data_IF_754446362345
#
_entry.id   IF_754446362345
#
_cell.length_a   1.000
_cell.length_b   1.000
_cell.length_c   1.000
_cell.angle_alpha   90.00
_cell.angle_beta   90.00
_cell.angle_gamma   90.00
#
_symmetry.space_group_name_H-M   'P 1'
#
loop_
_entity.id
_entity.type
_entity.pdbx_description
1 polymer ?
#
# COMPACT_ATOMS: atom_id res chain seq x y z
N UNK A 1 11.56 -3.35 1.53
CA UNK A 1 10.09 -3.51 1.93
C UNK A 1 9.41 -3.36 0.92
N UNK A 2 8.01 -4.29 0.74
CA UNK A 2 7.07 -3.81 -0.21
C UNK A 2 6.05 -3.02 0.42
N UNK A 3 5.80 -2.21 0.54
CA UNK A 3 5.42 -1.37 1.01
C UNK A 3 4.11 -0.12 0.76
N UNK A 4 4.88 -0.12 -1.24
CA UNK A 4 4.18 0.38 -2.35
C UNK A 4 2.75 -0.11 -2.41
N UNK A 5 1.49 1.03 -2.82
CA UNK A 5 0.43 0.22 -3.21
C UNK A 5 0.11 -0.58 -4.41
N UNK A 6 -0.20 -1.46 -5.04
CA UNK A 6 -0.55 -2.23 -5.69
C UNK A 6 -1.47 -2.13 -6.79
N UNK A 7 -1.82 -2.44 -8.00
CA UNK A 7 -2.69 -2.50 -8.63
C UNK A 7 -2.59 -3.46 -9.91
N UNK A 8 -3.42 -3.66 -10.89
CA UNK A 8 -3.02 -4.24 -11.82
C UNK A 8 -3.79 -3.75 -12.70
N UNK A 9 -3.23 -3.61 -14.54
CA UNK A 9 -3.63 -3.05 -15.19
C UNK A 9 -4.27 -4.76 -16.44
N UNK A 10 -5.92 -4.74 -16.37
CA UNK A 10 -5.81 -6.08 -17.11
C UNK A 10 -5.82 -5.50 -18.66
N UNK A 11 -5.66 -6.43 -19.55
CA UNK A 11 -6.18 -6.43 -21.06
C UNK A 11 -6.74 -7.60 -21.61
N UNK A 12 -7.95 -7.70 -21.50
CA UNK A 12 -8.83 -8.94 -22.44
C UNK A 12 -8.46 -9.06 -23.52
N UNK A 13 -8.08 -8.07 -24.39
CA UNK A 13 -8.04 -8.17 -25.91
C UNK A 13 -6.60 -9.17 -26.22
N UNK A 14 -5.21 -8.77 -25.18
CA UNK A 14 -4.54 -9.46 -25.51
C UNK A 14 -4.12 -10.44 -24.60
N UNK A 15 -4.96 -10.44 -23.36
CA UNK A 15 -5.19 -11.49 -22.30
C UNK A 15 -3.76 -11.33 -21.07
N UNK A 16 -3.39 -10.25 -21.58
CA UNK A 16 -2.58 -9.81 -20.63
C UNK A 16 -2.53 -9.30 -19.06
N UNK A 17 -2.05 -9.17 -18.01
CA UNK A 17 -1.36 -8.48 -16.93
C UNK A 17 -0.33 -7.60 -16.37
N UNK A 18 -0.75 -6.37 -16.28
CA UNK A 18 0.50 -5.50 -15.61
C UNK A 18 0.10 -4.84 -14.40
N UNK A 19 1.17 -5.59 -13.73
CA UNK A 19 1.71 -5.36 -12.10
C UNK A 19 2.20 -3.57 -12.38
N UNK A 20 1.16 -2.77 -11.09
CA UNK A 20 1.94 -1.95 -11.30
C UNK A 20 2.04 -1.22 -9.29
N UNK A 21 2.98 -0.41 -9.53
CA UNK A 21 3.52 -0.08 -8.08
C UNK A 21 3.62 1.53 -7.91
N UNK A 22 3.06 2.08 -6.98
CA UNK A 22 2.89 3.24 -6.97
C UNK A 22 3.44 3.61 -4.89
N UNK A 23 4.76 4.56 -5.09
CA UNK A 23 4.78 4.84 -3.73
C UNK A 23 3.96 6.19 -3.29
N UNK A 24 3.53 5.71 -2.00
CA UNK A 24 3.18 6.91 -1.00
C UNK A 24 4.12 7.26 0.51
N UNK A 25 2.86 8.41 0.84
CA UNK A 25 3.39 8.98 2.38
C UNK A 25 3.00 7.92 3.08
N UNK A 26 3.93 6.81 3.69
CA UNK A 26 3.45 6.26 5.00
C UNK A 26 3.58 6.95 6.26
N UNK A 27 4.43 7.72 6.21
CA UNK A 27 4.78 8.41 7.50
C UNK A 27 3.13 9.27 8.24
N UNK A 28 2.64 9.92 6.47
CA UNK A 28 1.33 10.95 6.60
C UNK A 28 -0.05 10.09 7.01
N UNK A 29 -0.02 8.61 6.43
CA UNK A 29 -0.95 7.62 6.69
C UNK A 29 -0.42 7.15 8.08
N UNK A 30 0.58 7.16 8.50
CA UNK A 30 0.59 6.46 9.96
C UNK A 30 0.25 7.55 11.28
N UNK A 31 0.22 9.26 10.69
CA UNK A 31 0.11 9.75 11.54
C UNK A 31 -1.49 10.19 11.69
N UNK A 32 -1.93 9.69 10.57
CA UNK A 32 -3.84 10.08 11.02
C UNK A 32 -4.14 8.61 11.44
N UNK A 33 -3.58 7.34 11.16
CA UNK A 33 -3.69 6.22 12.15
C UNK A 33 -4.05 6.48 13.64
N UNK A 34 -2.40 7.20 13.45
CA UNK A 34 -1.87 7.42 15.50
C UNK A 34 -3.20 8.26 16.08
N UNK A 35 -3.78 9.62 15.18
CA UNK A 35 -4.48 10.51 15.32
C UNK A 35 -6.29 9.81 15.53
N UNK A 36 -6.69 8.95 14.85
CA UNK A 36 -7.57 7.95 15.36
C UNK A 36 -7.33 6.85 16.08
N UNK A 37 -6.84 6.86 17.06
CA UNK A 37 -6.32 6.06 17.94
C UNK A 37 -6.22 4.24 17.40
N UNK A 38 -5.74 4.04 16.29
CA UNK A 38 -5.55 2.75 15.94
C UNK A 38 -4.29 2.05 16.61
N UNK A 39 -4.32 0.74 16.59
CA UNK A 39 -3.23 -0.18 16.99
C UNK A 39 -2.02 0.68 16.42
N UNK A 40 -0.57 0.29 17.20
CA UNK A 40 0.30 0.59 16.72
C UNK A 40 0.78 -0.45 15.51
N UNK A 41 0.60 -1.61 16.21
CA UNK A 41 0.75 -2.99 15.16
C UNK A 41 -0.15 -2.44 13.58
N UNK A 42 -0.98 -2.13 13.50
CA UNK A 42 -1.37 -1.66 12.28
C UNK A 42 -0.25 -0.82 11.25
N UNK A 43 0.26 0.06 12.04
CA UNK A 43 1.10 1.39 11.42
C UNK A 43 2.64 0.25 11.23
N UNK A 44 2.76 -0.11 12.00
CA UNK A 44 4.34 -1.11 12.09
C UNK A 44 4.07 -1.77 10.90
N UNK A 45 3.03 -2.70 10.39
CA UNK A 45 2.85 -3.28 9.40
C UNK A 45 2.85 -2.38 7.87
N UNK A 46 1.97 -1.34 8.06
CA UNK A 46 2.15 -0.38 6.30
C UNK A 46 4.08 -0.17 6.57
N UNK A 47 4.86 -0.25 7.37
CA UNK A 47 6.15 0.36 6.95
C UNK A 47 6.80 -1.10 6.80
N UNK A 48 6.09 -2.51 7.07
CA UNK A 48 6.96 -3.56 6.47
C UNK A 48 6.43 -4.32 5.17
N UNK A 49 5.12 -3.67 4.86
CA UNK A 49 4.54 -4.09 3.71
C UNK A 49 4.56 -5.60 3.84
N UNK A 50 3.36 -6.18 4.79
CA UNK A 50 3.35 -7.62 5.19
C UNK A 50 2.25 -7.83 5.75
#
# INVERSE_FOLDING_TARGET
SNNHSCWVVYDSDLGSVEFRRVGYDISVTQKKMSDAGLARYLMDRLSQGR
#
